data_IF_919006875264
#
_entry.id   IF_919006875264
#
_cell.length_a   1.000
_cell.length_b   1.000
_cell.length_c   1.000
_cell.angle_alpha   90.00
_cell.angle_beta   90.00
_cell.angle_gamma   90.00
#
_symmetry.space_group_name_H-M   'P 1'
#
loop_
_entity.id
_entity.type
_entity.pdbx_description
1 polymer ?
#
# COMPACT_ATOMS: atom_id res chain seq x y z
N UNK A 1 25.24 20.17 -0.64
CA UNK A 1 24.03 20.35 -1.35
C UNK A 1 23.27 18.61 -1.90
N UNK A 2 22.70 19.03 -1.10
CA UNK A 2 21.95 17.85 -0.84
C UNK A 2 21.11 17.42 -2.24
N UNK A 3 21.08 16.42 -3.31
CA UNK A 3 20.34 16.25 -4.66
C UNK A 3 19.09 15.72 -4.07
N UNK A 4 18.05 16.41 -4.45
CA UNK A 4 16.14 15.98 -4.15
C UNK A 4 16.26 14.61 -4.72
N UNK A 5 15.63 13.78 -3.91
CA UNK A 5 15.33 12.91 -4.92
C UNK A 5 13.39 12.75 -5.25
N UNK A 6 13.51 11.96 -6.05
CA UNK A 6 11.57 11.87 -6.90
C UNK A 6 11.08 10.86 -6.42
N UNK A 7 11.88 9.47 -6.03
CA UNK A 7 11.25 8.54 -4.75
C UNK A 7 12.03 8.89 -3.49
N UNK A 8 10.88 8.07 -2.54
CA UNK A 8 11.39 8.14 -1.15
C UNK A 8 12.32 6.99 -1.21
N UNK A 9 12.41 5.85 -2.29
CA UNK A 9 13.50 4.80 -1.82
C UNK A 9 14.16 4.23 -3.32
N UNK A 10 14.91 4.11 -3.00
CA UNK A 10 15.56 3.79 -4.84
C UNK A 10 15.26 2.12 -5.12
N UNK A 11 15.07 1.98 -6.64
CA UNK A 11 14.27 0.81 -6.96
C UNK A 11 15.49 -0.01 -6.75
N UNK A 12 14.77 -1.52 -6.44
CA UNK A 12 15.19 -2.44 -6.13
C UNK A 12 15.95 -2.67 -4.74
N UNK A 13 15.91 -0.95 -3.92
CA UNK A 13 16.72 -1.29 -2.54
C UNK A 13 16.13 -2.52 -1.50
N UNK A 14 17.18 -3.24 -1.56
CA UNK A 14 17.03 -4.50 -0.28
C UNK A 14 18.46 -4.58 0.72
N UNK A 15 18.28 -5.05 1.51
CA UNK A 15 18.94 -5.03 3.07
C UNK A 15 19.39 -6.68 3.00
N UNK A 16 20.41 -7.12 3.40
CA UNK A 16 20.83 -8.26 3.21
C UNK A 16 21.54 -9.02 4.03
N UNK A 17 21.57 -9.65 4.63
CA UNK A 17 21.80 -10.33 5.82
C UNK A 17 23.81 -9.69 6.20
N UNK A 18 24.38 -9.72 4.92
CA UNK A 18 25.83 -8.75 5.13
C UNK A 18 25.93 -7.64 5.25
N UNK A 19 24.61 -6.78 5.17
CA UNK A 19 24.56 -5.49 5.49
C UNK A 19 24.43 -4.95 7.40
N UNK A 20 23.52 -6.56 7.82
CA UNK A 20 24.22 -6.57 8.86
C UNK A 20 25.27 -7.07 10.05
N UNK A 21 26.08 -7.06 9.26
CA UNK A 21 27.47 -7.58 10.31
C UNK A 21 27.91 -6.51 10.93
N UNK A 22 28.07 -5.01 10.74
CA UNK A 22 28.80 -4.39 11.31
C UNK A 22 27.96 -3.44 12.01
N UNK A 23 28.51 -4.15 13.64
CA UNK A 23 28.00 -3.31 14.96
C UNK A 23 27.86 -1.39 14.81
N UNK A 24 26.86 -1.13 15.14
CA UNK A 24 26.74 0.28 15.07
C UNK A 24 27.22 0.91 16.08
N UNK A 25 27.94 2.39 16.10
CA UNK A 25 28.11 3.19 16.85
C UNK A 25 27.33 4.07 17.60
N UNK A 26 26.91 4.35 19.16
CA UNK A 26 26.40 5.28 19.61
C UNK A 26 26.08 5.95 19.14
N UNK A 27 26.18 6.96 18.25
CA UNK A 27 25.97 8.15 17.42
C UNK A 27 25.20 7.64 16.12
N UNK A 28 26.01 6.63 15.63
CA UNK A 28 24.38 6.19 14.32
C UNK A 28 23.37 5.52 15.10
N UNK A 29 23.20 4.88 15.71
CA UNK A 29 22.03 4.39 16.66
C UNK A 29 20.70 6.09 17.12
N UNK A 30 22.03 7.10 17.78
CA UNK A 30 21.12 8.04 17.69
C UNK A 30 20.68 8.86 16.94
N UNK A 31 21.40 9.18 15.56
CA UNK A 31 20.98 9.70 14.48
C UNK A 31 19.83 9.10 13.71
N UNK A 32 20.15 7.63 13.75
CA UNK A 32 19.53 7.04 12.96
C UNK A 32 17.83 6.86 13.93
N UNK A 33 17.42 6.41 15.14
CA UNK A 33 16.42 6.64 15.77
C UNK A 33 15.72 7.93 15.30
N UNK A 34 16.37 9.08 15.69
CA UNK A 34 15.90 10.40 15.47
C UNK A 34 15.20 10.83 14.29
N UNK A 35 16.23 10.18 12.89
CA UNK A 35 15.30 10.23 11.58
C UNK A 35 14.38 9.60 11.61
N UNK A 36 14.12 8.35 12.25
CA UNK A 36 13.19 6.82 11.70
C UNK A 36 11.80 7.59 12.42
N UNK A 37 12.30 8.23 13.50
CA UNK A 37 11.09 8.75 14.38
C UNK A 37 9.93 9.78 13.60
N UNK A 38 11.15 11.12 13.00
CA UNK A 38 10.81 11.79 12.51
C UNK A 38 9.71 11.59 11.04
N UNK A 39 10.58 10.57 10.18
CA UNK A 39 9.63 10.52 9.27
C UNK A 39 8.71 9.49 9.35
N UNK A 40 8.65 8.80 10.64
CA UNK A 40 7.36 7.84 10.66
C UNK A 40 6.01 8.55 11.46
N UNK A 41 6.30 9.66 12.05
CA UNK A 41 5.31 10.72 12.33
C UNK A 41 4.88 11.28 10.59
N UNK A 42 5.32 11.46 9.66
CA UNK A 42 4.84 12.50 8.66
C UNK A 42 4.20 10.58 7.70
N UNK A 43 4.94 9.35 7.90
CA UNK A 43 4.52 8.20 7.28
C UNK A 43 2.79 7.87 7.88
N UNK A 44 2.42 8.24 9.26
CA UNK A 44 1.46 7.60 9.62
C UNK A 44 0.08 8.83 10.00
N UNK A 45 0.40 10.08 9.54
CA UNK A 45 -0.41 11.18 9.85
C UNK A 45 -0.83 11.80 7.73
N UNK A 46 -0.35 11.84 7.65
CA UNK A 46 -0.47 12.47 6.19
C UNK A 46 0.66 11.47 4.87
N UNK A 47 1.36 11.25 4.72
CA UNK A 47 2.50 11.00 3.78
C UNK A 47 2.85 9.38 3.87
N UNK A 48 1.47 8.79 3.28
CA UNK A 48 1.26 7.46 2.70
C UNK A 48 2.36 6.49 1.93
N UNK A 49 2.85 8.00 0.74
CA UNK A 49 3.85 7.97 0.33
C UNK A 49 4.86 7.29 0.08
N UNK A 50 5.19 7.87 1.45
CA UNK A 50 6.45 7.12 2.11
C UNK A 50 6.45 5.65 3.10
N UNK A 51 4.75 5.19 3.48
CA UNK A 51 4.68 4.18 4.42
C UNK A 51 5.87 3.17 4.08
N UNK A 52 5.72 2.86 2.75
CA UNK A 52 6.70 1.79 2.05
C UNK A 52 8.21 1.62 3.03
N UNK A 53 8.67 3.15 2.56
CA UNK A 53 10.05 3.04 2.88
C UNK A 53 10.29 3.12 4.61
N UNK A 54 9.56 3.96 5.39
CA UNK A 54 9.41 3.93 6.65
C UNK A 54 9.00 2.76 7.24
N UNK A 55 7.89 1.60 6.33
CA UNK A 55 8.07 0.67 7.27
C UNK A 55 9.49 -0.82 7.02
N UNK A 56 10.38 -0.08 5.74
CA UNK A 56 11.29 -1.28 5.80
C UNK A 56 12.41 -0.37 6.84
N UNK A 57 12.81 0.29 6.53
CA UNK A 57 13.83 1.64 7.57
C UNK A 57 13.73 0.95 8.82
N UNK A 58 12.37 1.00 9.51
CA UNK A 58 12.07 1.03 10.85
C UNK A 58 12.42 -0.37 11.49
N UNK A 59 12.57 -1.35 10.41
CA UNK A 59 13.27 -2.74 11.01
C UNK A 59 14.72 -2.41 11.81
N UNK A 60 15.32 -1.54 11.04
CA UNK A 60 16.91 -1.45 11.78
C UNK A 60 17.09 -0.62 12.94
N UNK A 61 16.39 -0.53 13.45
CA UNK A 61 16.37 0.34 15.07
C UNK A 61 17.46 0.33 15.93
N UNK A 62 17.70 -1.31 16.02
CA UNK A 62 18.64 -1.82 16.72
C UNK A 62 19.98 -2.15 16.23
N UNK A 63 19.98 -2.08 14.89
CA UNK A 63 21.45 -2.09 14.15
C UNK A 63 21.21 -1.38 12.78
N UNK A 64 21.39 -0.12 12.74
CA UNK A 64 21.74 0.62 11.34
C UNK A 64 23.19 0.53 10.96
N UNK A 65 23.00 0.70 9.84
CA UNK A 65 24.31 0.90 8.96
C UNK A 65 24.48 1.43 8.46
N UNK A 66 25.24 2.19 7.58
CA UNK A 66 25.30 3.61 7.06
C UNK A 66 24.19 3.09 5.87
N UNK A 67 24.35 2.33 5.04
CA UNK A 67 23.06 1.94 3.81
C UNK A 67 21.60 2.57 4.16
N UNK A 68 21.20 1.94 5.45
CA UNK A 68 20.02 2.75 5.91
C UNK A 68 19.92 4.05 6.68
N UNK A 69 20.96 4.23 6.96
CA UNK A 69 21.07 5.77 7.33
C UNK A 69 20.84 6.51 5.70
N UNK A 70 21.70 5.96 5.10
CA UNK A 70 21.81 7.00 3.74
C UNK A 70 20.21 7.24 3.00
N UNK A 71 19.52 5.76 2.96
CA UNK A 71 18.02 5.58 2.69
C UNK A 71 17.37 6.25 3.33
N UNK A 72 17.51 6.39 4.94
CA UNK A 72 16.70 7.90 5.52
C UNK A 72 16.39 9.04 5.28
N UNK A 73 18.02 9.53 5.11
CA UNK A 73 18.29 10.87 4.74
C UNK A 73 17.69 11.43 3.47
N UNK A 74 17.50 10.03 2.17
CA UNK A 74 16.98 10.07 0.75
C UNK A 74 15.46 10.28 1.18
N UNK A 75 14.69 9.29 1.96
CA UNK A 75 13.28 10.03 2.16
C UNK A 75 13.13 11.21 2.76
N UNK A 76 14.06 12.17 4.02
CA UNK A 76 13.83 13.48 4.14
C UNK A 76 14.02 14.13 2.68
N UNK A 77 15.18 13.99 2.14
CA UNK A 77 15.34 14.84 0.59
C UNK A 77 14.21 14.54 -0.05
N UNK A 78 13.22 13.51 -0.24
CA UNK A 78 12.09 13.56 -0.89
C UNK A 78 11.04 14.50 -0.45
N UNK A 79 10.86 14.10 0.74
CA UNK A 79 10.08 15.18 1.80
C UNK A 79 10.15 16.29 1.49
N UNK A 80 11.36 16.72 1.34
CA UNK A 80 11.52 18.07 1.45
C UNK A 80 11.75 18.75 -0.41
N UNK A 81 11.36 17.89 -1.03
CA UNK A 81 10.84 18.14 -3.01
C UNK A 81 9.42 17.95 -2.67
N UNK A 82 8.61 16.97 -1.89
CA UNK A 82 7.28 17.17 -1.84
C UNK A 82 6.59 17.64 -0.43
N UNK A 83 7.12 18.72 -0.41
CA UNK A 83 6.41 19.33 0.90
C UNK A 83 5.46 20.00 1.14
N UNK A 84 4.36 20.26 -0.46
CA UNK A 84 3.45 20.74 -0.81
C UNK A 84 2.36 19.59 -1.30
N UNK A 85 3.10 18.21 -0.76
CA UNK A 85 1.96 17.14 -1.15
C UNK A 85 1.16 17.21 0.54
N UNK A 86 -0.30 17.20 -0.39
CA UNK A 86 -1.52 16.96 0.84
C UNK A 86 -2.86 15.71 0.37
N UNK A 87 -3.33 15.34 0.86
CA UNK A 87 -4.40 14.64 0.83
C UNK A 87 -6.09 15.73 0.58
N UNK A 88 -6.45 15.53 -0.35
CA UNK A 88 -7.69 16.18 -1.11
C UNK A 88 -8.66 15.37 -0.65
N UNK A 89 -10.21 15.79 0.23
CA UNK A 89 -11.29 15.27 0.42
C UNK A 89 -12.19 16.24 -0.38
N UNK A 90 -12.76 16.41 -1.19
CA UNK A 90 -14.48 16.59 -1.64
C UNK A 90 -15.75 15.80 -2.00
N UNK A 91 -16.70 16.81 -1.57
CA UNK A 91 -18.29 16.09 -1.69
C UNK A 91 -18.45 16.90 -2.73
N UNK A 92 -18.09 17.81 -3.80
CA UNK A 92 -18.70 18.42 -4.76
C UNK A 92 -18.49 17.55 -5.48
N UNK A 93 -19.79 17.39 -6.69
CA UNK A 93 -20.13 16.17 -7.85
C UNK A 93 -19.33 17.07 -8.96
N UNK A 94 -18.68 18.21 -9.08
CA UNK A 94 -17.71 18.37 -10.24
C UNK A 94 -16.21 18.04 -9.61
N UNK A 95 -15.88 17.65 -8.92
CA UNK A 95 -14.15 16.88 -8.31
C UNK A 95 -14.45 15.54 -8.09
N UNK A 96 -15.84 14.72 -8.24
CA UNK A 96 -15.86 13.21 -8.23
C UNK A 96 -17.43 13.10 -8.53
N UNK A 97 -17.48 12.08 -9.28
CA UNK A 97 -18.42 11.25 -9.90
C UNK A 97 -19.80 11.12 -8.93
N UNK A 98 -20.61 11.45 -9.07
CA UNK A 98 -21.91 11.48 -8.20
C UNK A 98 -22.25 10.37 -7.47
N UNK A 99 -22.15 9.31 -8.37
CA UNK A 99 -22.07 7.40 -7.94
C UNK A 99 -21.20 7.46 -6.69
N UNK A 100 -19.98 8.18 -6.50
CA UNK A 100 -18.71 7.96 -5.53
C UNK A 100 -18.74 8.49 -4.30
N UNK A 101 -19.25 9.96 -4.55
CA UNK A 101 -19.54 10.32 -2.95
C UNK A 101 -20.01 9.36 -2.10
N UNK A 102 -19.41 10.09 -1.01
CA UNK A 102 -19.33 9.16 0.23
C UNK A 102 -19.78 7.41 0.01
N UNK A 103 -18.19 7.23 -0.79
CA UNK A 103 -18.57 5.68 -0.98
C UNK A 103 -16.63 5.27 -1.26
N UNK A 104 -16.45 4.49 -0.12
CA UNK A 104 -15.06 4.08 0.41
C UNK A 104 -15.07 3.07 -0.84
N UNK A 105 -13.73 2.74 -0.70
CA UNK A 105 -13.29 1.80 -1.94
C UNK A 105 -11.08 1.64 -1.42
N UNK A 106 -11.08 0.47 -1.88
CA UNK A 106 -9.58 0.08 -1.29
C UNK A 106 -8.35 -0.46 -2.64
N UNK A 107 -7.27 -0.41 -2.48
CA UNK A 107 -6.72 -1.56 -3.43
C UNK A 107 -5.81 -2.49 -2.35
N UNK A 108 -5.29 -3.29 -2.58
CA UNK A 108 -4.06 -4.20 -1.39
C UNK A 108 -3.42 -5.24 -2.61
N UNK A 109 -2.20 -4.99 -2.11
CA UNK A 109 -1.17 -5.90 -2.95
C UNK A 109 -0.14 -6.67 -2.23
N UNK A 110 0.59 -7.56 -2.49
CA UNK A 110 1.78 -8.23 -1.53
C UNK A 110 2.68 -8.67 -2.12
N UNK A 111 3.79 -8.32 -1.74
CA UNK A 111 5.19 -8.69 -2.09
C UNK A 111 5.82 -10.10 -2.03
N UNK A 112 5.55 -11.13 -2.56
CA UNK A 112 5.64 -12.26 -1.88
C UNK A 112 6.94 -12.88 -1.68
N UNK A 113 7.38 -13.34 -0.66
CA UNK A 113 8.93 -13.28 0.36
C UNK A 113 10.03 -12.23 -0.26
N UNK A 114 9.21 -10.95 0.03
CA UNK A 114 10.11 -9.97 -0.57
C UNK A 114 11.33 -9.35 0.60
N UNK A 115 11.63 -9.76 1.97
CA UNK A 115 12.25 -9.81 3.13
C UNK A 115 13.41 -11.17 2.79
N UNK A 116 14.73 -10.99 2.39
CA UNK A 116 15.59 -11.93 1.98
C UNK A 116 16.31 -12.20 3.48
N UNK A 117 16.10 -11.46 4.22
CA UNK A 117 16.70 -12.14 5.63
C UNK A 117 15.29 -13.17 6.24
N UNK A 118 13.94 -12.76 6.00
CA UNK A 118 12.98 -13.82 7.15
C UNK A 118 12.63 -14.57 6.66
N UNK A 119 12.39 -14.30 4.97
CA UNK A 119 11.58 -14.57 3.83
C UNK A 119 10.11 -14.40 3.98
N UNK A 120 9.57 -13.56 4.70
CA UNK A 120 8.38 -12.85 4.95
C UNK A 120 7.95 -11.98 4.19
N UNK A 121 7.24 -12.04 3.52
CA UNK A 121 6.05 -11.18 2.45
C UNK A 121 5.92 -9.97 3.13
N UNK A 122 5.82 -8.76 2.41
CA UNK A 122 5.44 -7.58 2.43
C UNK A 122 4.14 -7.07 1.86
N UNK A 123 3.09 -7.10 2.89
CA UNK A 123 1.80 -6.80 2.20
C UNK A 123 1.32 -5.28 2.31
N UNK A 124 0.56 -4.46 1.95
CA UNK A 124 -0.07 -3.31 2.03
C UNK A 124 -1.09 -2.99 1.16
N UNK A 125 -2.46 -1.59 1.91
CA UNK A 125 -3.21 -1.12 1.15
C UNK A 125 -3.29 0.07 1.63
N UNK A 126 -4.31 0.70 0.33
CA UNK A 126 -4.85 1.96 0.81
C UNK A 126 -6.54 1.80 0.82
N UNK A 127 -7.03 2.87 1.48
CA UNK A 127 -8.52 2.73 1.24
C UNK A 127 -9.24 4.32 1.25
N UNK A 128 -9.50 4.63 0.57
CA UNK A 128 -10.53 6.05 0.12
C UNK A 128 -11.31 6.05 0.18
N UNK A 129 -11.74 7.69 0.63
CA UNK A 129 -13.25 7.79 0.53
C UNK A 129 -13.44 9.69 0.08
N UNK A 130 -14.14 9.83 -0.71
CA UNK A 130 -14.58 11.29 -1.21
C UNK A 130 -13.43 12.12 -2.27
N UNK A 131 -12.28 11.07 -2.27
CA UNK A 131 -11.67 11.43 -3.55
C UNK A 131 -9.72 11.43 -2.76
N UNK A 132 -10.13 11.26 -1.23
CA UNK A 132 -9.25 11.04 -0.42
C UNK A 132 -8.74 9.90 0.14
N UNK A 133 -6.94 9.68 0.33
CA UNK A 133 -6.69 8.24 1.31
C UNK A 133 -7.34 8.60 2.56
N UNK A 134 -7.92 7.89 3.00
CA UNK A 134 -8.36 7.96 4.66
C UNK A 134 -7.50 6.51 5.87
N UNK A 135 -7.56 5.62 4.87
CA UNK A 135 -6.47 4.68 5.74
C UNK A 135 -5.41 4.29 5.28
N UNK A 136 -4.48 3.85 5.28
CA UNK A 136 -3.38 2.62 4.63
C UNK A 136 -2.40 1.95 5.68
N UNK A 137 -1.87 0.67 5.37
CA UNK A 137 -0.78 0.44 5.83
C UNK A 137 0.68 -0.34 5.14
N UNK A 138 1.56 -0.22 5.48
CA UNK A 138 2.63 -1.16 4.82
C UNK A 138 2.77 -1.89 5.99
N UNK A 139 3.77 -2.85 5.76
CA UNK A 139 4.57 -3.67 6.38
C UNK A 139 4.52 -5.29 6.41
N UNK A 140 5.85 -5.99 6.84
CA UNK A 140 6.02 -7.22 6.87
C UNK A 140 5.21 -8.16 7.54
N UNK A 141 4.64 -8.96 6.50
CA UNK A 141 3.94 -10.05 7.48
C UNK A 141 4.42 -10.86 8.18
N UNK A 142 3.22 -11.35 9.48
CA UNK A 142 3.96 -12.18 10.72
C UNK A 142 4.33 -13.48 10.46
N UNK A 143 3.74 -14.05 9.38
CA UNK A 143 4.22 -15.39 9.10
C UNK A 143 5.28 -15.52 7.72
N UNK A 144 5.59 -16.39 7.61
CA UNK A 144 5.78 -16.99 6.14
C UNK A 144 4.87 -17.45 4.98
N UNK A 145 4.83 -17.06 4.42
CA UNK A 145 3.36 -17.73 3.16
C UNK A 145 4.21 -18.90 2.40
N UNK A 146 3.90 -19.51 1.96
CA UNK A 146 3.94 -20.58 0.87
C UNK A 146 3.63 -20.47 -0.72
N UNK A 147 3.27 -19.46 -0.68
CA UNK A 147 2.46 -18.88 -2.04
C UNK A 147 2.55 -17.65 -2.37
N UNK A 148 2.80 -16.82 -3.71
CA UNK A 148 2.33 -15.85 -3.79
C UNK A 148 0.72 -15.60 -3.47
N UNK A 149 -0.25 -16.83 -3.97
CA UNK A 149 -1.78 -16.29 -4.00
C UNK A 149 -1.76 -16.41 -2.31
N UNK A 150 -1.10 -17.20 -1.01
CA UNK A 150 -1.13 -17.08 0.38
C UNK A 150 -0.76 -15.50 0.78
N UNK A 151 0.11 -14.89 0.40
CA UNK A 151 0.62 -13.62 0.81
C UNK A 151 -0.27 -12.73 0.27
N UNK A 152 -0.58 -12.74 -1.05
CA UNK A 152 -1.86 -11.77 -1.27
C UNK A 152 -3.02 -11.96 -0.68
N UNK A 153 -3.41 -13.03 -0.23
CA UNK A 153 -4.43 -13.46 0.85
C UNK A 153 -4.56 -13.09 2.48
N UNK A 154 -3.84 -13.05 2.74
CA UNK A 154 -3.05 -12.10 4.59
C UNK A 154 -2.95 -10.70 3.74
N UNK A 155 -2.47 -10.25 2.85
CA UNK A 155 -2.99 -8.91 2.98
C UNK A 155 -4.29 -8.15 2.51
N UNK A 156 -5.15 -9.15 1.54
CA UNK A 156 -6.45 -9.12 1.22
C UNK A 156 -7.05 -9.24 3.13
N UNK A 157 -6.54 -10.13 3.98
CA UNK A 157 -7.86 -10.23 4.84
C UNK A 157 -7.26 -9.11 6.09
N UNK A 158 -5.97 -8.55 5.64
CA UNK A 158 -5.51 -7.48 6.96
C UNK A 158 -6.73 -5.92 6.34
N UNK A 159 -6.85 -5.64 4.63
CA UNK A 159 -7.59 -4.75 4.25
C UNK A 159 -8.75 -4.74 4.50
N UNK A 160 -9.65 -6.22 4.49
CA UNK A 160 -10.72 -6.48 4.54
C UNK A 160 -11.30 -6.02 6.44
N UNK A 161 -10.45 -6.55 7.49
CA UNK A 161 -11.00 -6.20 8.60
C UNK A 161 -10.57 -4.84 9.09
N UNK A 162 -9.64 -3.50 8.38
CA UNK A 162 -9.79 -2.49 8.34
C UNK A 162 -11.08 -1.58 7.86
N UNK A 163 -11.71 -2.24 6.45
CA UNK A 163 -12.41 -1.71 5.98
C UNK A 163 -13.87 -2.34 6.96
N UNK A 164 -14.09 -3.32 7.66
CA UNK A 164 -15.12 -3.72 8.38
C UNK A 164 -14.93 -2.44 9.59
N UNK A 165 -13.93 -2.18 9.87
CA UNK A 165 -13.81 -1.44 11.15
C UNK A 165 -14.68 0.27 10.66
N UNK A 166 -13.62 0.66 9.36
CA UNK A 166 -14.27 1.87 8.70
C UNK A 166 -15.15 1.98 8.60
N UNK A 167 -16.33 1.24 7.92
CA UNK A 167 -17.64 1.19 7.98
C UNK A 167 -18.79 1.16 9.28
N UNK A 168 -17.99 0.27 10.09
CA UNK A 168 -18.80 0.84 11.84
C UNK A 168 -18.29 2.05 11.91
N UNK A 169 -17.33 2.92 12.35
CA UNK A 169 -17.25 4.18 12.20
C UNK A 169 -17.84 5.13 11.43
N UNK A 170 -17.89 4.62 10.27
CA UNK A 170 -19.09 6.26 9.09
C UNK A 170 -20.47 5.51 9.50
N UNK A 171 -21.26 4.43 10.14
CA UNK A 171 -22.62 4.35 10.74
C UNK A 171 -22.45 4.99 11.65
N UNK A 172 -21.77 5.29 13.00
CA UNK A 172 -21.55 5.54 13.77
C UNK A 172 -21.75 7.27 13.58
N UNK A 173 -21.13 7.76 12.52
CA UNK A 173 -20.71 9.27 12.60
C UNK A 173 -22.12 9.56 11.33
N UNK A 174 -23.30 9.05 11.42
CA UNK A 174 -24.27 9.11 10.34
C UNK A 174 -24.37 8.84 8.94
N UNK A 175 -23.04 8.31 8.23
CA UNK A 175 -23.00 7.99 7.23
C UNK A 175 -22.15 6.92 6.51
N UNK A 176 -23.57 5.78 6.82
CA UNK A 176 -23.23 4.67 6.43
C UNK A 176 -22.95 4.37 4.51
N UNK A 177 -22.23 3.13 4.49
CA UNK A 177 -21.58 2.87 3.44
C UNK A 177 -22.67 2.14 2.61
N UNK A 178 -22.90 2.26 1.41
CA UNK A 178 -23.85 0.95 0.51
C UNK A 178 -22.88 -0.43 0.68
N UNK A 179 -23.68 -1.28 0.46
CA UNK A 179 -23.04 -2.56 0.47
C UNK A 179 -21.99 -2.82 -0.81
N UNK A 180 -21.11 -3.64 -0.53
CA UNK A 180 -20.02 -4.05 -1.14
C UNK A 180 -19.27 -2.81 -1.33
N UNK A 181 -18.03 -2.37 -0.79
CA UNK A 181 -16.94 -1.55 -0.52
C UNK A 181 -16.13 -2.28 -1.43
N UNK A 182 -15.65 -1.51 -2.61
CA UNK A 182 -15.15 -2.48 -3.33
C UNK A 182 -13.61 -2.03 -3.13
N UNK A 183 -12.74 -3.77 -3.20
CA UNK A 183 -11.30 -3.77 -2.75
C UNK A 183 -10.60 -4.27 -4.32
N UNK A 184 -9.82 -3.82 -4.95
CA UNK A 184 -8.85 -4.49 -5.93
C UNK A 184 -7.74 -5.09 -5.55
N UNK A 185 -7.82 -6.10 -6.44
CA UNK A 185 -6.43 -7.27 -6.06
C UNK A 185 -6.21 -7.62 -7.13
N UNK A 186 -5.01 -7.86 -8.06
CA UNK A 186 -4.34 -7.99 -9.13
C UNK A 186 -4.50 -9.89 -8.96
N UNK A 187 -4.38 -10.32 -8.21
CA UNK A 187 -3.98 -12.05 -8.07
C UNK A 187 -5.71 -12.45 -7.97
N UNK A 188 -6.03 -13.09 -9.49
CA UNK A 188 -7.37 -13.75 -9.91
C UNK A 188 -7.41 -15.22 -8.87
N UNK A 189 -5.96 -15.66 -8.55
CA UNK A 189 -6.53 -16.58 -7.67
C UNK A 189 -6.87 -16.64 -6.35
N UNK A 190 -6.45 -15.42 -5.30
CA UNK A 190 -6.68 -14.81 -4.49
C UNK A 190 -8.33 -14.19 -4.49
N UNK A 191 -8.72 -13.86 -5.73
CA UNK A 191 -10.52 -13.16 -5.33
C UNK A 191 -10.70 -14.83 -5.13
N UNK A 192 -11.32 -15.88 -6.15
CA UNK A 192 -11.67 -16.91 -6.16
C UNK A 192 -11.45 -17.50 -5.11
N UNK A 193 -10.51 -17.46 -4.22
CA UNK A 193 -10.08 -18.39 -2.92
C UNK A 193 -10.62 -17.20 -1.93
N UNK A 194 -11.04 -15.75 -2.05
CA UNK A 194 -11.94 -14.90 -1.43
C UNK A 194 -13.53 -15.13 -1.48
N UNK A 195 -13.86 -15.60 -2.43
CA UNK A 195 -15.05 -15.74 -2.78
C UNK A 195 -15.76 -17.23 -2.27
N UNK A 196 -14.45 -17.72 -1.61
CA UNK A 196 -15.05 -19.30 -1.26
C UNK A 196 -15.36 -20.36 -2.06
N UNK A 197 -14.84 -20.32 -3.26
CA UNK A 197 -15.86 -21.09 -4.21
C UNK A 197 -14.55 -22.23 -3.92
N UNK A 198 -13.60 -22.65 -3.38
CA UNK A 198 -12.78 -23.69 -2.69
C UNK A 198 -12.32 -23.95 -1.36
N UNK A 199 -12.30 -25.71 -1.58
CA UNK A 199 -12.39 -26.83 -0.45
C UNK A 199 -10.96 -26.54 0.63
N UNK A 200 -11.03 -26.01 1.61
CA UNK A 200 -9.85 -25.65 2.54
C UNK A 200 -9.13 -26.71 2.73
N UNK A 201 -9.00 -27.87 1.74
CA UNK A 201 -8.14 -28.65 2.32
C UNK A 201 -6.76 -28.57 2.44
N UNK A 202 -5.94 -28.99 3.98
CA UNK A 202 -4.87 -29.13 4.00
C UNK A 202 -4.15 -27.86 4.05
N UNK A 203 -4.52 -26.77 4.42
CA UNK A 203 -4.19 -25.23 4.86
C UNK A 203 -3.90 -25.35 6.49
N UNK A 204 -2.89 -24.61 7.05
CA UNK A 204 -2.73 -24.09 8.26
C UNK A 204 -4.26 -23.42 8.57
N UNK A 205 -4.42 -23.95 10.35
CA UNK A 205 -5.47 -23.09 11.11
C UNK A 205 -5.27 -21.55 10.91
N UNK A 206 -4.37 -20.56 10.68
CA UNK A 206 -4.24 -19.22 10.90
C UNK A 206 -4.77 -18.95 9.55
N UNK A 207 -4.77 -19.80 7.88
CA UNK A 207 -5.26 -19.31 6.72
C UNK A 207 -6.49 -19.39 6.89
N UNK A 208 -7.08 -20.78 7.78
CA UNK A 208 -8.77 -21.14 7.54
C UNK A 208 -9.48 -20.11 7.71
N UNK A 209 -9.52 -19.66 9.39
CA UNK A 209 -9.99 -18.70 9.74
C UNK A 209 -10.07 -17.08 9.23
N UNK A 210 -8.53 -17.05 8.55
CA UNK A 210 -8.92 -15.76 7.48
C UNK A 210 -9.79 -16.16 6.17
N UNK A 211 -9.63 -17.14 5.88
CA UNK A 211 -10.65 -17.38 4.49
C UNK A 211 -12.08 -17.36 5.23
N UNK A 212 -12.29 -18.17 6.27
CA UNK A 212 -13.85 -17.90 6.43
C UNK A 212 -14.22 -16.33 7.17
N UNK A 213 -13.25 -15.69 7.67
CA UNK A 213 -13.61 -14.28 7.92
C UNK A 213 -14.05 -13.43 6.68
N UNK A 214 -13.03 -13.37 5.74
CA UNK A 214 -12.99 -12.48 4.79
C UNK A 214 -14.01 -13.00 3.74
N UNK A 215 -14.34 -14.44 3.50
CA UNK A 215 -15.39 -14.99 2.63
C UNK A 215 -17.10 -14.81 3.16
N UNK A 216 -16.83 -14.81 4.63
CA UNK A 216 -18.15 -13.94 5.19
C UNK A 216 -18.23 -12.95 4.98
N UNK A 217 -17.31 -11.62 4.70
CA UNK A 217 -17.68 -10.70 4.48
C UNK A 217 -18.19 -10.13 3.27
N UNK A 218 -17.53 -10.88 2.25
CA UNK A 218 -18.02 -11.08 0.92
C UNK A 218 -19.54 -11.34 0.79
N UNK A 219 -20.02 -12.64 1.10
CA UNK A 219 -21.44 -13.04 1.41
C UNK A 219 -22.45 -12.18 2.49
N UNK A 220 -21.81 -10.79 3.40
CA UNK A 220 -22.39 -10.27 4.16
C UNK A 220 -22.97 -8.81 2.98
N UNK A 221 -22.19 -9.05 1.49
CA UNK A 221 -21.86 -7.38 1.44
C UNK A 221 -21.34 -6.62 1.78
N UNK A 222 -19.93 -6.83 2.71
CA UNK A 222 -19.54 -5.19 3.55
C UNK A 222 -18.25 -4.90 2.42
N UNK A 223 -17.72 -6.55 1.87
CA UNK A 223 -16.92 -6.18 0.66
C UNK A 223 -17.37 -6.69 -0.99
N UNK A 224 -16.50 -6.20 -1.69
CA UNK A 224 -16.58 -6.63 -2.61
C UNK A 224 -15.28 -6.63 -3.59
N UNK A 225 -14.97 -7.97 -4.05
CA UNK A 225 -13.26 -8.31 -4.21
C UNK A 225 -13.30 -7.97 -5.65
N UNK A 226 -12.70 -6.99 -6.22
CA UNK A 226 -12.63 -6.98 -7.84
C UNK A 226 -10.96 -6.93 -8.83
N UNK A 227 -10.90 -7.71 -9.62
CA UNK A 227 -9.74 -8.25 -10.13
C UNK A 227 -9.33 -6.28 -10.55
N UNK A 228 -7.73 -5.99 -10.73
CA UNK A 228 -7.34 -4.66 -11.13
C UNK A 228 -6.20 -5.34 -12.18
N UNK A 229 -5.73 -4.92 -13.09
CA UNK A 229 -4.09 -5.24 -13.50
C UNK A 229 -2.68 -4.33 -12.59
N UNK A 230 -2.14 -5.74 -12.64
CA UNK A 230 -1.22 -5.09 -11.96
C UNK A 230 -0.41 -4.16 -11.94
N UNK A 231 -0.26 -3.61 -13.04
CA UNK A 231 0.17 -2.22 -13.62
C UNK A 231 -0.51 -1.23 -13.61
N UNK A 232 -1.69 -1.20 -12.86
CA UNK A 232 -2.84 -0.02 -11.89
C UNK A 232 -2.78 -0.86 -10.60
N UNK A 233 -2.24 -1.32 -10.10
CA UNK A 233 -2.28 -1.94 -8.98
C UNK A 233 -2.27 -0.57 -7.88
N UNK A 234 -2.79 0.40 -7.26
CA UNK A 234 -2.28 1.22 -6.31
C UNK A 234 -2.09 1.19 -5.47
N UNK A 235 -1.73 -0.22 -4.96
CA UNK A 235 -0.96 -0.67 -3.44
C UNK A 235 0.28 -0.86 -3.72
N UNK A 236 0.64 -0.87 -4.78
CA UNK A 236 2.15 -1.46 -5.43
C UNK A 236 3.19 -0.44 -4.24
N UNK A 237 2.83 0.87 -4.31
CA UNK A 237 3.78 2.13 -3.75
C UNK A 237 4.22 1.02 -1.77
N UNK A 238 2.85 0.72 -1.66
CA UNK A 238 3.20 0.32 -0.07
C UNK A 238 3.22 -1.36 0.25
N UNK A 239 4.34 -1.73 -1.06
CA UNK A 239 4.56 -2.82 -1.20
C UNK A 239 6.19 -3.60 -1.84
N UNK A 240 6.60 -2.31 -2.42
CA UNK A 240 7.78 -2.40 -3.64
C UNK A 240 8.63 -1.14 -3.29
N UNK A 241 9.54 -1.26 -3.21
CA UNK A 241 10.64 0.20 -3.69
C UNK A 241 10.42 0.07 -5.49
N UNK A 242 9.46 1.18 -6.18
CA UNK A 242 9.28 1.50 -7.01
C UNK A 242 9.81 2.38 -7.91
N UNK A 243 9.85 1.96 -9.02
CA UNK A 243 11.55 3.24 -10.19
C UNK A 243 10.40 4.40 -10.22
N UNK A 244 11.14 5.55 -10.46
CA UNK A 244 10.80 6.81 -10.59
C UNK A 244 9.34 6.95 -11.26
N UNK A 245 9.07 6.43 -12.38
CA UNK A 245 7.81 6.48 -13.61
C UNK A 245 6.86 5.85 -12.76
N UNK A 246 7.10 4.37 -12.55
CA UNK A 246 5.75 3.85 -11.98
C UNK A 246 5.60 4.55 -10.89
N UNK A 247 6.30 4.95 -9.75
CA UNK A 247 5.97 5.20 -8.78
C UNK A 247 5.63 6.44 -8.53
N UNK A 248 5.67 7.58 -9.88
CA UNK A 248 4.80 8.81 -10.20
C UNK A 248 3.51 8.51 -10.56
N UNK A 249 3.43 7.56 -11.66
CA UNK A 249 1.89 7.31 -12.08
C UNK A 249 1.27 6.77 -11.21
N UNK A 250 2.02 5.97 -10.03
CA UNK A 250 0.67 5.46 -8.96
C UNK A 250 0.46 6.88 -8.05
N UNK A 251 1.47 7.24 -7.86
CA UNK A 251 0.75 8.16 -6.88
C UNK A 251 0.27 9.41 -7.54
N UNK A 252 0.04 9.67 -8.61
CA UNK A 252 -1.00 10.68 -9.39
C UNK A 252 -2.13 9.99 -9.37
N UNK A 253 -2.12 9.01 -9.42
CA UNK A 253 -3.84 8.36 -9.44
C UNK A 253 -4.27 7.54 -8.31
N UNK A 254 -3.29 7.93 -6.96
CA UNK A 254 -3.76 8.24 -5.67
C UNK A 254 -4.13 9.57 -5.18
N UNK A 255 -3.17 10.37 -5.66
CA UNK A 255 -3.97 12.11 -5.42
C UNK A 255 -5.38 12.47 -5.99
N UNK A 256 -5.37 11.86 -7.50
CA UNK A 256 -6.87 11.95 -8.09
C UNK A 256 -7.19 10.70 -8.55
N UNK A 257 -7.63 9.83 -7.45
CA UNK A 257 -8.40 8.40 -8.06
C UNK A 257 -9.78 8.82 -8.65
N UNK A 258 -10.56 9.41 -8.52
CA UNK A 258 -11.73 9.24 -8.99
C UNK A 258 -11.91 10.41 -10.76
N UNK A 259 -10.84 11.40 -11.05
CA UNK A 259 -10.36 11.80 -12.22
C UNK A 259 -9.79 10.88 -13.24
N UNK A 260 -9.21 10.21 -12.54
CA UNK A 260 -8.59 8.91 -13.57
C UNK A 260 -8.72 7.58 -13.93
N UNK A 261 -10.35 7.60 -13.79
CA UNK A 261 -11.11 5.80 -13.66
C UNK A 261 -10.12 5.15 -13.35
N UNK A 262 -10.48 3.99 -12.70
CA UNK A 262 -10.25 2.60 -13.01
C UNK A 262 -10.57 1.91 -14.22
N UNK A 263 -9.90 1.63 -15.36
CA UNK A 263 -10.41 0.92 -16.23
C UNK A 263 -11.02 -0.34 -16.18
N UNK A 264 -12.77 -0.28 -16.29
CA UNK A 264 -13.66 -1.38 -15.54
C UNK A 264 -13.10 -2.64 -16.58
N UNK A 265 -12.13 -2.90 -17.43
CA UNK A 265 -11.54 -3.74 -18.33
C UNK A 265 -10.50 -4.20 -18.13
N UNK A 266 -10.14 -4.64 -18.17
CA UNK A 266 -8.84 -5.81 -18.00
C UNK A 266 -7.57 -5.50 -18.70
N UNK A 267 -8.13 -4.38 -19.51
CA UNK A 267 -7.34 -3.92 -20.90
C UNK A 267 -6.26 -2.76 -20.29
N UNK A 268 -4.85 -3.48 -20.81
CA UNK A 268 -3.64 -2.52 -20.76
C UNK A 268 -3.98 -1.05 -21.87
N UNK A 269 -3.86 0.36 -21.21
CA UNK A 269 -3.86 1.03 -21.96
C UNK A 269 -2.70 0.64 -22.92
N UNK A 270 -3.31 1.72 -24.02
CA UNK A 270 -2.33 1.82 -25.27
C UNK A 270 -1.12 2.58 -24.78
N UNK A 271 0.22 2.21 -25.13
CA UNK A 271 1.67 2.90 -24.79
C UNK A 271 1.42 4.22 -25.30
N UNK A 272 0.57 4.69 -25.77
CA UNK A 272 0.22 6.10 -26.54
C UNK A 272 0.18 7.10 -25.33
N UNK A 273 -1.43 6.40 -25.30
CA UNK A 273 -2.09 7.14 -24.12
C UNK A 273 -1.40 7.39 -22.63
N UNK A 274 -0.30 6.36 -22.08
CA UNK A 274 0.36 6.78 -21.06
C UNK A 274 1.70 7.65 -21.60
N UNK A 275 2.27 7.57 -22.39
CA UNK A 275 2.99 8.75 -22.94
C UNK A 275 2.65 9.88 -23.02
N UNK A 276 1.05 10.39 -23.25
CA UNK A 276 0.72 12.00 -23.28
C UNK A 276 0.18 12.11 -22.02
N UNK A 277 -0.02 11.45 -21.09
CA UNK A 277 -0.77 11.77 -19.75
C UNK A 277 0.71 11.65 -19.10
N UNK A 278 2.11 11.66 -18.80
CA UNK A 278 3.50 11.86 -18.41
C UNK A 278 3.83 12.74 -19.20
N UNK A 279 3.73 13.93 -20.17
CA UNK A 279 4.08 14.82 -20.93
C UNK A 279 3.51 15.68 -20.30
N UNK A 280 2.09 15.95 -19.88
CA UNK A 280 1.02 17.16 -19.30
C UNK A 280 1.80 17.72 -18.19
N UNK A 281 2.44 17.13 -16.94
CA UNK A 281 3.05 17.48 -15.74
C UNK A 281 4.75 17.16 -15.56
N UNK A 282 5.29 17.66 -16.35
CA UNK A 282 6.99 17.85 -16.75
C UNK A 282 7.47 19.33 -16.94
#
# INVERSE_FOLDING_TARGET
>A
DGKYHDTPMDDGFVITPEDLKTEPTEEMLSEYRSLIGSIGFAATTVRYDIAYAVSILSRHLMRPNQKVIDAAKRVIRYLMKTRDFKITWSTEESEIAPDRVNRMWGAVDASFAADPITRRSHSGFLIFNNGGCISWKSGLQKMVTLSSCESEFVGLCSAVVEIRYLRQLMEELGKPQPPGTILWEDNKACIILAEGETSSGGRSKHIDVKLRHTAESVKQGIVSIRYIATAWNYADIMTKPLGRIRFARILNLCKAPEANGVPDSGETPDRETEMANLIVDL
#
